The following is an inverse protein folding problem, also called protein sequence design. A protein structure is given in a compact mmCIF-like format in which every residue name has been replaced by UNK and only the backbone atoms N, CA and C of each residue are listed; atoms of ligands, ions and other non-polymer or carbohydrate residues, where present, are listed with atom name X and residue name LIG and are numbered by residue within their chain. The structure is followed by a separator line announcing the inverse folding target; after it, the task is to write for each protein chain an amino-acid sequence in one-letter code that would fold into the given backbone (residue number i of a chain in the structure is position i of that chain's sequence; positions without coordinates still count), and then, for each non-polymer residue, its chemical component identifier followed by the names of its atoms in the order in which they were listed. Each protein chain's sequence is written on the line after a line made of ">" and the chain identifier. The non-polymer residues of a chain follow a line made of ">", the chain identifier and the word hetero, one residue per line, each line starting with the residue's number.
data_IF_435431287408
#
_entry.id   IF_435431287408
#
_cell.length_a   1.000
_cell.length_b   1.000
_cell.length_c   1.000
_cell.angle_alpha   90.00
_cell.angle_beta   90.00
_cell.angle_gamma   90.00
#
_symmetry.space_group_name_H-M   'P 1'
#
loop_
_entity.id
_entity.type
_entity.pdbx_description
1 polymer ?
#
# COMPACT_ATOMS: atom_id res chain seq x y z
N UNK A 1 29.30 -10.61 -12.73
CA UNK A 1 27.56 -10.82 -12.41
C UNK A 1 26.78 -11.27 -13.21
N UNK A 2 25.66 -12.36 -13.60
CA UNK A 2 25.10 -12.02 -14.52
C UNK A 2 23.52 -11.25 -14.27
N UNK A 3 23.81 -10.07 -15.18
CA UNK A 3 23.04 -8.75 -15.59
C UNK A 3 21.57 -9.27 -14.79
N UNK A 4 21.03 -10.21 -15.19
CA UNK A 4 19.48 -10.95 -15.50
C UNK A 4 18.48 -10.77 -14.35
N UNK A 5 19.26 -10.20 -13.13
CA UNK A 5 19.06 -10.36 -11.89
C UNK A 5 18.68 -11.56 -10.79
N UNK A 6 19.30 -13.07 -11.47
CA UNK A 6 18.99 -13.72 -10.86
C UNK A 6 20.24 -13.95 -10.13
N UNK A 7 20.95 -12.64 -9.48
CA UNK A 7 21.84 -12.80 -8.64
C UNK A 7 21.67 -12.44 -6.92
N UNK A 8 20.85 -13.39 -6.50
CA UNK A 8 20.57 -13.01 -5.06
C UNK A 8 21.68 -13.04 -3.77
N UNK A 9 21.52 -11.79 -3.11
CA UNK A 9 22.01 -11.02 -1.94
C UNK A 9 21.75 -11.47 -0.75
N UNK A 10 22.44 -11.63 0.16
CA UNK A 10 22.02 -11.25 1.95
C UNK A 10 22.20 -10.07 2.33
N UNK A 11 20.66 -9.26 2.50
CA UNK A 11 21.67 -7.34 2.34
C UNK A 11 20.89 -7.90 3.81
N UNK A 12 19.43 -8.24 4.26
CA UNK A 12 18.66 -7.88 5.46
C UNK A 12 19.40 -9.04 6.75
N UNK A 13 19.71 -8.15 7.26
CA UNK A 13 20.70 -8.92 8.84
C UNK A 13 20.38 -8.48 10.17
N UNK A 14 20.03 -9.16 10.75
CA UNK A 14 20.29 -8.52 12.67
C UNK A 14 21.33 -8.63 13.03
N UNK A 15 22.05 -7.29 13.78
CA UNK A 15 23.14 -7.37 14.58
C UNK A 15 22.73 -7.70 15.93
N UNK A 16 23.54 -8.23 16.50
CA UNK A 16 23.40 -8.56 17.86
C UNK A 16 24.81 -8.17 18.55
N UNK A 17 24.40 -7.79 20.22
CA UNK A 17 25.48 -7.37 21.20
C UNK A 17 26.04 -8.74 21.97
N UNK A 18 27.15 -8.60 22.61
CA UNK A 18 27.67 -9.93 23.02
C UNK A 18 26.34 -10.04 23.82
N UNK A 19 25.91 -9.40 25.04
CA UNK A 19 25.00 -9.44 26.06
C UNK A 19 23.80 -9.98 25.38
N UNK A 20 22.80 -9.83 24.06
CA UNK A 20 22.01 -10.50 23.45
C UNK A 20 22.06 -11.77 23.28
N UNK A 21 23.35 -12.19 23.04
CA UNK A 21 23.53 -13.79 22.25
C UNK A 21 23.64 -14.34 24.29
N UNK A 22 24.16 -13.81 24.82
CA UNK A 22 24.36 -14.64 26.07
C UNK A 22 22.93 -14.92 26.64
N UNK A 23 21.61 -13.84 26.35
CA UNK A 23 20.36 -13.40 26.95
C UNK A 23 19.95 -14.09 26.14
N UNK A 24 19.82 -14.70 25.04
CA UNK A 24 19.11 -15.47 23.88
C UNK A 24 20.21 -16.58 23.58
N UNK A 25 20.09 -17.60 24.07
CA UNK A 25 21.73 -18.40 22.99
C UNK A 25 21.12 -19.32 22.06
N UNK A 26 19.36 -19.79 22.27
CA UNK A 26 18.71 -20.17 20.94
C UNK A 26 18.28 -19.22 20.11
N UNK A 27 18.57 -18.21 19.62
CA UNK A 27 17.99 -17.13 19.03
C UNK A 27 18.51 -17.66 17.73
N UNK A 28 17.76 -17.80 16.52
CA UNK A 28 17.84 -17.89 14.94
C UNK A 28 17.02 -16.42 14.39
N UNK A 29 17.50 -16.68 12.82
CA UNK A 29 16.74 -16.17 11.90
C UNK A 29 16.04 -16.93 11.03
N UNK A 30 14.41 -16.87 11.05
CA UNK A 30 13.73 -17.64 10.18
C UNK A 30 13.88 -16.51 8.74
N UNK A 31 13.96 -16.69 7.67
CA UNK A 31 13.47 -16.20 6.48
C UNK A 31 11.57 -16.25 6.04
N UNK A 32 11.19 -15.49 5.96
CA UNK A 32 9.75 -15.58 5.39
C UNK A 32 9.33 -15.97 3.86
N UNK A 33 8.66 -16.26 3.24
CA UNK A 33 8.29 -16.30 1.68
C UNK A 33 8.26 -14.80 1.42
N UNK A 34 8.45 -14.65 0.45
CA UNK A 34 8.83 -13.35 -0.50
C UNK A 34 7.26 -13.18 -1.21
N UNK A 35 6.72 -12.04 -0.86
CA UNK A 35 5.27 -11.84 -1.11
C UNK A 35 5.32 -10.82 -2.25
N UNK A 36 5.64 -9.77 -1.85
CA UNK A 36 4.79 -8.25 -2.22
C UNK A 36 6.37 -7.20 -2.33
N UNK A 37 7.50 -7.74 -1.38
CA UNK A 37 8.88 -7.12 -1.76
C UNK A 37 10.05 -7.90 -2.74
N UNK A 38 10.83 -7.16 -3.57
CA UNK A 38 12.14 -8.13 -3.76
C UNK A 38 13.05 -8.41 -3.10
N UNK A 39 12.54 -7.72 -1.51
CA UNK A 39 12.99 -8.30 -0.43
C UNK A 39 12.76 -9.30 0.19
N UNK A 40 13.10 -10.81 0.49
CA UNK A 40 12.64 -11.56 1.97
C UNK A 40 12.93 -11.38 3.55
N UNK A 41 11.33 -10.93 4.01
CA UNK A 41 11.50 -10.25 5.45
C UNK A 41 12.38 -11.52 6.24
N UNK A 42 12.88 -11.76 7.20
CA UNK A 42 13.55 -12.11 8.39
C UNK A 42 13.20 -11.74 9.24
N UNK A 43 13.21 -12.51 10.38
CA UNK A 43 12.44 -12.98 11.61
C UNK A 43 13.78 -13.35 12.61
N UNK A 44 14.16 -12.41 13.97
CA UNK A 44 14.65 -12.99 15.00
C UNK A 44 14.17 -13.91 16.29
N UNK A 45 13.87 -14.71 15.95
CA UNK A 45 13.28 -16.23 16.81
C UNK A 45 14.17 -16.14 18.17
N UNK A 46 13.69 -15.59 19.47
CA UNK A 46 14.41 -15.87 20.00
C UNK A 46 14.84 -17.20 21.60
N UNK A 47 13.38 -17.76 21.27
CA UNK A 47 12.53 -19.09 21.97
C UNK A 47 12.33 -20.00 21.62
N UNK A 48 12.34 -21.59 21.37
CA UNK A 48 11.67 -22.93 21.35
C UNK A 48 10.65 -22.94 22.70
N UNK A 49 9.62 -21.52 22.52
CA UNK A 49 8.18 -22.06 23.03
C UNK A 49 7.52 -23.29 22.79
N UNK A 50 7.95 -24.27 23.56
CA UNK A 50 7.06 -25.49 23.15
C UNK A 50 5.94 -25.62 24.21
N UNK A 51 4.92 -24.66 24.05
CA UNK A 51 3.99 -24.54 25.43
C UNK A 51 3.36 -25.93 25.50
N UNK A 52 3.55 -27.04 24.66
CA UNK A 52 2.42 -28.32 24.76
C UNK A 52 1.72 -28.39 24.04
N UNK A 53 0.61 -29.44 23.70
CA UNK A 53 -0.50 -29.29 22.53
C UNK A 53 -0.75 -27.85 22.65
N UNK A 54 -0.81 -27.53 21.43
CA UNK A 54 -1.55 -26.27 20.82
C UNK A 54 -3.04 -26.35 21.37
N UNK A 55 -3.29 -25.08 22.20
CA UNK A 55 -4.81 -25.06 22.57
C UNK A 55 -5.82 -24.85 21.34
N UNK A 56 -6.78 -25.89 21.51
CA UNK A 56 -7.78 -25.10 20.25
C UNK A 56 -8.26 -24.29 20.82
N UNK A 57 -8.17 -23.26 19.86
CA UNK A 57 -8.48 -21.94 19.36
C UNK A 57 -9.60 -21.54 18.69
N UNK A 58 -10.76 -21.22 19.49
CA UNK A 58 -12.00 -20.88 18.73
C UNK A 58 -11.70 -18.79 18.28
N UNK A 59 -11.93 -18.86 16.83
CA UNK A 59 -12.01 -16.87 17.11
C UNK A 59 -13.45 -16.77 16.78
N UNK A 60 -13.88 -15.53 16.94
CA UNK A 60 -15.01 -14.83 17.34
C UNK A 60 -15.27 -14.89 15.72
N UNK A 61 -14.26 -14.50 14.77
CA UNK A 61 -14.72 -14.39 13.21
C UNK A 61 -15.58 -15.96 12.50
N UNK A 62 -15.27 -16.96 13.42
CA UNK A 62 -16.01 -18.09 13.12
C UNK A 62 -17.44 -18.45 12.76
N UNK A 63 -18.21 -17.10 14.09
CA UNK A 63 -19.42 -16.67 14.09
C UNK A 63 -19.96 -15.92 13.16
N UNK A 64 -19.37 -15.85 11.83
CA UNK A 64 -20.17 -14.51 11.08
C UNK A 64 -20.15 -16.00 9.86
N UNK A 65 -19.34 -17.02 9.94
CA UNK A 65 -19.59 -18.08 8.61
C UNK A 65 -20.62 -18.98 9.18
N UNK A 66 -21.70 -19.15 8.17
CA UNK A 66 -23.07 -19.92 8.23
C UNK A 66 -22.93 -21.03 8.15
N UNK A 67 -21.74 -21.59 8.07
CA UNK A 67 -21.21 -23.61 7.67
C UNK A 67 -21.61 -23.98 9.48
N UNK A 68 -20.65 -23.06 9.82
CA UNK A 68 -20.42 -23.06 11.59
C UNK A 68 -21.23 -23.38 12.34
N UNK A 69 -22.83 -22.66 12.26
CA UNK A 69 -24.14 -22.85 12.78
C UNK A 69 -24.18 -24.28 12.15
N UNK A 70 -24.50 -24.57 11.13
CA UNK A 70 -25.38 -25.84 10.88
C UNK A 70 -24.51 -27.01 11.18
N UNK A 71 -22.80 -27.10 11.66
CA UNK A 71 -22.14 -28.02 12.36
C UNK A 71 -22.54 -28.27 13.70
N UNK A 72 -22.81 -26.90 14.24
CA UNK A 72 -23.26 -27.34 15.74
C UNK A 72 -24.62 -27.57 15.93
N UNK A 73 -25.42 -27.48 15.08
CA UNK A 73 -26.56 -27.66 14.69
C UNK A 73 -26.53 -29.28 14.61
N UNK A 74 -25.78 -29.93 13.70
CA UNK A 74 -26.01 -31.31 13.16
C UNK A 74 -25.21 -32.05 13.98
N UNK A 75 -23.82 -31.44 15.08
CA UNK A 75 -23.15 -32.36 16.38
C UNK A 75 -24.23 -32.19 17.33
N UNK A 76 -24.82 -31.78 17.78
CA UNK A 76 -25.71 -31.12 19.00
C UNK A 76 -26.79 -32.21 18.91
N UNK A 77 -27.49 -32.28 17.45
CA UNK A 77 -28.85 -32.90 17.69
C UNK A 77 -28.55 -34.50 17.32
N UNK A 78 -27.73 -35.01 16.87
CA UNK A 78 -27.29 -35.94 16.14
C UNK A 78 -27.44 -37.36 17.03
N UNK A 79 -27.97 -38.37 16.66
CA UNK A 79 -28.31 -39.55 17.66
C UNK A 79 -26.97 -40.46 17.60
N UNK A 80 -25.94 -40.06 18.46
CA UNK A 80 -24.39 -40.69 18.13
C UNK A 80 -23.97 -41.16 19.60
N UNK A 81 -24.29 -41.05 21.15
CA UNK A 81 -24.15 -41.43 21.85
C UNK A 81 -26.00 -42.27 22.41
N UNK A 82 -25.60 -43.17 23.07
CA UNK A 82 -26.52 -43.77 24.23
C UNK A 82 -27.30 -42.81 25.08
N UNK A 83 -28.40 -43.13 25.78
CA UNK A 83 -29.14 -41.54 26.46
C UNK A 83 -28.78 -42.39 28.12
N UNK A 84 -28.04 -43.35 28.30
CA UNK A 84 -27.86 -43.67 29.11
C UNK A 84 -26.42 -43.10 29.74
N UNK A 85 -26.64 -42.96 30.81
CA UNK A 85 -25.06 -42.33 31.79
C UNK A 85 -25.87 -40.59 32.58
N UNK A 86 -25.06 -40.50 33.27
CA UNK A 86 -24.82 -39.39 34.06
C UNK A 86 -24.68 -37.74 33.26
N UNK A 87 -26.15 -36.67 33.27
CA UNK A 87 -25.54 -35.44 32.29
C UNK A 87 -24.48 -34.98 32.16
N UNK A 88 -23.82 -34.78 32.96
CA UNK A 88 -22.27 -34.39 32.58
C UNK A 88 -21.47 -34.80 31.83
N UNK A 89 -21.57 -36.27 31.92
CA UNK A 89 -20.79 -37.05 30.82
C UNK A 89 -21.54 -36.61 30.00
N UNK A 90 -22.85 -37.34 29.85
CA UNK A 90 -23.11 -37.08 28.18
C UNK A 90 -22.95 -35.41 27.17
N UNK A 91 -23.26 -34.06 28.22
CA UNK A 91 -22.24 -33.05 27.75
C UNK A 91 -21.21 -33.26 27.45
N UNK A 92 -20.10 -33.42 28.56
CA UNK A 92 -18.68 -33.83 28.24
C UNK A 92 -18.33 -34.22 26.67
N UNK A 93 -19.21 -35.64 26.63
CA UNK A 93 -19.51 -36.20 24.89
C UNK A 93 -19.89 -35.29 23.83
N UNK A 94 -20.96 -34.75 24.18
CA UNK A 94 -21.22 -33.91 23.13
C UNK A 94 -20.45 -32.81 22.99
N UNK A 95 -19.75 -31.97 23.67
CA UNK A 95 -18.74 -30.74 23.54
C UNK A 95 -17.41 -32.22 22.60
N UNK A 96 -16.75 -32.51 23.41
CA UNK A 96 -15.90 -33.34 23.05
C UNK A 96 -16.08 -33.72 21.15
N UNK A 97 -17.00 -34.36 20.94
CA UNK A 97 -17.64 -34.50 19.74
C UNK A 97 -17.69 -33.11 19.01
N UNK A 98 -18.43 -31.92 18.85
CA UNK A 98 -18.36 -30.59 18.68
C UNK A 98 -17.37 -30.08 18.59
N UNK A 99 -16.04 -30.24 19.37
CA UNK A 99 -14.77 -30.23 19.03
C UNK A 99 -14.24 -30.77 18.17
N UNK A 100 -13.98 -31.62 17.79
CA UNK A 100 -13.89 -32.52 16.78
C UNK A 100 -13.98 -32.28 15.41
N UNK A 101 -15.64 -31.84 15.39
CA UNK A 101 -16.31 -31.22 13.68
C UNK A 101 -15.78 -29.67 13.53
N UNK A 102 -15.49 -29.04 14.96
CA UNK A 102 -14.72 -27.51 14.61
C UNK A 102 -14.07 -27.92 14.47
N UNK A 103 -13.38 -28.39 14.50
CA UNK A 103 -11.43 -28.79 14.26
C UNK A 103 -11.45 -29.16 12.55
N UNK A 104 -11.91 -30.37 12.19
CA UNK A 104 -12.01 -30.72 10.90
C UNK A 104 -12.42 -29.48 9.68
N UNK A 105 -13.69 -28.96 10.46
CA UNK A 105 -14.06 -27.82 9.46
C UNK A 105 -13.47 -26.97 9.41
N UNK A 106 -12.48 -26.25 10.34
CA UNK A 106 -11.54 -25.10 10.38
C UNK A 106 -10.27 -25.49 9.63
N UNK A 107 -9.62 -26.51 9.57
CA UNK A 107 -8.75 -27.31 9.21
C UNK A 107 -9.02 -27.47 6.83
N UNK A 108 -10.83 -27.69 7.28
CA UNK A 108 -11.08 -27.67 5.51
C UNK A 108 -11.09 -25.93 5.13
N UNK A 109 -11.49 -25.19 5.45
CA UNK A 109 -12.17 -23.62 5.87
C UNK A 109 -10.38 -23.11 5.20
N UNK A 110 -9.50 -23.48 6.14
CA UNK A 110 -7.84 -22.72 6.10
C UNK A 110 -7.10 -23.74 4.38
N UNK A 111 -7.81 -24.69 4.12
CA UNK A 111 -7.61 -25.17 3.04
C UNK A 111 -8.26 -24.26 1.91
N UNK A 112 -9.42 -24.40 2.01
CA UNK A 112 -9.83 -23.41 1.00
C UNK A 112 -9.66 -22.08 0.36
N UNK A 113 -9.41 -21.39 2.04
CA UNK A 113 -9.02 -19.79 2.03
C UNK A 113 -7.55 -19.92 1.11
N UNK A 114 -6.96 -20.85 1.51
CA UNK A 114 -5.46 -21.11 1.03
C UNK A 114 -5.51 -21.18 -0.32
N UNK A 115 -6.63 -22.25 -0.79
CA UNK A 115 -6.36 -22.05 -2.57
C UNK A 115 -6.98 -20.88 -3.23
N UNK A 116 -7.98 -20.34 -2.41
CA UNK A 116 -8.40 -19.32 -3.24
C UNK A 116 -7.56 -17.83 -2.92
N UNK A 117 -6.69 -17.95 -1.90
CA UNK A 117 -5.80 -16.75 -1.88
C UNK A 117 -4.77 -17.10 -2.76
N UNK A 118 -4.29 -18.32 -3.00
CA UNK A 118 -3.08 -18.60 -4.02
C UNK A 118 -3.89 -18.78 -5.89
N UNK A 119 -4.83 -18.48 -5.47
CA UNK A 119 -5.94 -18.02 -7.03
C UNK A 119 -5.92 -17.06 -7.60
N UNK A 120 -6.09 -16.09 -6.40
CA UNK A 120 -6.07 -14.52 -6.39
C UNK A 120 -4.82 -14.06 -6.56
N UNK A 121 -3.82 -14.78 -6.31
CA UNK A 121 -2.08 -14.18 -6.46
C UNK A 121 -1.85 -14.52 -7.52
N UNK A 122 -2.10 -16.08 -8.22
CA UNK A 122 -1.94 -16.10 -9.62
C UNK A 122 -2.53 -15.24 -10.91
N UNK A 123 -3.99 -14.62 -10.43
CA UNK A 123 -4.56 -14.12 -10.98
C UNK A 123 -3.71 -12.29 -11.29
N UNK A 124 -3.44 -12.04 -9.86
CA UNK A 124 -2.85 -10.33 -10.19
C UNK A 124 -1.62 -10.57 -10.76
N UNK A 125 -0.60 -11.70 -10.49
CA UNK A 125 0.40 -11.64 -11.47
C UNK A 125 -0.01 -11.68 -12.60
N UNK A 126 -0.67 -12.46 -12.67
CA UNK A 126 -1.26 -12.60 -14.58
C UNK A 126 -1.59 -11.20 -15.13
N UNK A 127 -2.57 -10.21 -14.39
CA UNK A 127 -2.95 -8.78 -15.06
C UNK A 127 -1.41 -8.21 -14.73
N UNK A 128 -0.67 -8.40 -13.93
CA UNK A 128 0.50 -7.33 -13.71
C UNK A 128 1.32 -7.52 -14.98
N UNK A 129 1.83 -8.76 -15.38
CA UNK A 129 2.39 -9.13 -16.83
C UNK A 129 1.78 -8.71 -18.02
N UNK A 130 0.94 -9.01 -18.02
CA UNK A 130 -0.51 -8.52 -19.23
C UNK A 130 0.04 -6.87 -19.55
N UNK A 131 -0.04 -6.04 -18.10
CA UNK A 131 -0.05 -4.41 -18.13
C UNK A 131 1.43 -4.19 -18.70
N UNK A 132 2.34 -4.90 -17.96
CA UNK A 132 3.65 -4.79 -18.50
C UNK A 132 4.06 -5.16 -20.05
N UNK A 133 3.70 -5.97 -20.34
CA UNK A 133 3.80 -6.50 -21.67
C UNK A 133 2.83 -5.35 -22.53
N UNK A 134 1.78 -5.15 -22.39
CA UNK A 134 0.83 -4.53 -23.23
C UNK A 134 1.78 -3.08 -23.06
N UNK A 135 2.24 -2.28 -22.17
CA UNK A 135 2.76 -1.09 -22.46
C UNK A 135 4.18 -1.25 -22.88
N UNK A 136 4.86 -2.34 -23.63
CA UNK A 136 5.67 -2.51 -24.21
C UNK A 136 5.46 -2.68 -25.00
N UNK A 137 4.55 -3.48 -26.06
CA UNK A 137 3.86 -3.38 -26.83
C UNK A 137 3.45 -1.63 -27.48
N UNK A 138 2.42 -1.11 -26.63
CA UNK A 138 2.14 0.13 -27.11
C UNK A 138 2.97 0.81 -27.80
N UNK A 139 4.72 1.08 -26.95
CA UNK A 139 5.40 1.88 -27.27
C UNK A 139 5.76 1.55 -28.77
N UNK A 140 6.12 0.58 -29.08
CA UNK A 140 6.70 -0.15 -30.14
C UNK A 140 5.44 0.52 -31.52
N UNK A 141 4.08 0.42 -30.84
CA UNK A 141 3.12 0.92 -31.57
C UNK A 141 3.03 2.75 -31.79
N UNK A 142 3.21 3.50 -30.77
CA UNK A 142 4.02 5.15 -30.68
C UNK A 142 4.86 4.99 -31.85
N UNK A 143 5.73 4.15 -31.76
CA UNK A 143 6.72 4.40 -32.75
C UNK A 143 6.69 4.37 -34.47
N UNK A 144 5.83 3.95 -34.29
CA UNK A 144 5.62 3.09 -35.78
C UNK A 144 4.85 4.02 -36.27
N UNK A 145 3.78 4.81 -35.74
CA UNK A 145 2.97 5.78 -36.11
C UNK A 145 3.68 6.77 -36.04
N UNK A 146 4.35 7.52 -35.42
CA UNK A 146 5.19 8.92 -35.23
C UNK A 146 6.87 9.06 -35.77
N UNK A 147 7.64 7.56 -36.33
CA UNK A 147 8.60 7.86 -36.62
C UNK A 147 8.77 7.88 -38.49
N UNK A 148 7.87 9.29 -38.56
CA UNK A 148 8.20 9.16 -40.40
C UNK A 148 9.11 8.91 -41.27
N UNK A 149 10.70 8.96 -40.50
CA UNK A 149 11.55 8.56 -40.95
C UNK A 149 12.36 7.26 -40.80
N UNK A 150 12.05 6.49 -39.47
CA UNK A 150 12.68 5.34 -38.83
C UNK A 150 12.98 4.10 -39.90
N UNK A 151 14.26 3.74 -39.95
CA UNK A 151 14.09 2.29 -40.56
C UNK A 151 13.20 1.56 -40.09
N UNK A 152 12.73 1.51 -38.97
CA UNK A 152 11.77 0.29 -38.05
C UNK A 152 10.35 0.70 -38.65
N UNK A 153 9.53 2.29 -39.25
CA UNK A 153 8.57 2.53 -39.69
C UNK A 153 8.44 2.31 -40.78
N UNK A 154 9.73 2.45 -41.79
CA UNK A 154 9.88 1.92 -42.69
C UNK A 154 9.54 0.61 -43.68
N UNK A 155 10.24 -0.33 -42.63
CA UNK A 155 10.43 -2.14 -42.55
C UNK A 155 9.12 -2.48 -42.53
N UNK A 156 7.92 -1.90 -41.43
CA UNK A 156 6.86 -2.38 -41.27
C UNK A 156 5.69 -1.79 -42.20
N UNK A 157 6.21 -0.94 -42.50
CA UNK A 157 5.43 -0.21 -43.80
C UNK A 157 5.15 -1.17 -44.93
N UNK A 158 6.90 -1.42 -45.50
CA UNK A 158 7.21 -2.21 -46.29
C UNK A 158 6.77 -4.07 -46.39
N UNK A 159 6.19 -4.41 -45.20
CA UNK A 159 6.44 -5.87 -44.93
C UNK A 159 5.39 -5.86 -45.16
N UNK A 160 4.34 -5.13 -43.94
CA UNK A 160 3.33 -5.52 -43.83
C UNK A 160 1.96 -4.60 -44.45
N UNK A 161 2.64 -3.86 -45.79
CA UNK A 161 1.86 -2.95 -47.17
C UNK A 161 0.65 -2.17 -46.01
N UNK A 162 1.01 -1.46 -45.17
CA UNK A 162 0.28 -0.73 -44.34
C UNK A 162 0.67 0.87 -44.18
N UNK A 163 -0.40 2.05 -44.49
CA UNK A 163 -0.22 3.48 -44.82
C UNK A 163 -0.37 3.91 -42.67
N UNK A 164 -0.33 4.18 -41.93
CA UNK A 164 -0.27 4.42 -40.66
C UNK A 164 -1.04 5.80 -40.55
N UNK A 165 -1.46 6.80 -41.85
CA UNK A 165 -2.18 7.88 -41.51
C UNK A 165 -3.62 7.40 -41.26
N UNK A 166 -4.39 6.50 -41.47
CA UNK A 166 -5.57 6.24 -40.94
C UNK A 166 -5.90 5.31 -39.62
N UNK A 167 -5.75 5.45 -38.72
CA UNK A 167 -5.89 5.19 -37.54
C UNK A 167 -7.20 3.35 -37.55
N UNK A 168 -7.00 3.03 -38.21
CA UNK A 168 -8.08 2.22 -38.27
C UNK A 168 -7.56 1.09 -39.08
N UNK A 169 -6.42 1.04 -39.95
CA UNK A 169 -5.92 -0.15 -40.72
C UNK A 169 -4.24 -0.10 -40.20
N UNK A 170 -4.49 -1.44 -39.49
CA UNK A 170 -2.81 -1.83 -38.89
C UNK A 170 -2.35 -2.63 -38.88
N UNK A 171 -2.44 -2.41 -40.42
CA UNK A 171 -2.15 -4.22 -40.82
C UNK A 171 -2.18 -5.74 -40.86
N UNK A 172 -2.58 -6.34 -41.75
CA UNK A 172 -2.59 -8.56 -41.86
C UNK A 172 -2.02 -9.13 -40.18
N UNK A 173 -2.78 -9.63 -39.30
CA UNK A 173 -2.34 -10.45 -38.72
C UNK A 173 -1.57 -12.14 -39.34
N UNK A 174 -1.86 -11.79 -40.48
CA UNK A 174 -1.15 -12.83 -41.33
C UNK A 174 -0.16 -13.20 -40.60
N UNK A 175 0.43 -12.44 -40.59
CA UNK A 175 2.58 -12.64 -41.21
C UNK A 175 2.53 -13.31 -39.49
N UNK A 176 3.06 -14.29 -38.77
CA UNK A 176 3.52 -14.57 -37.84
C UNK A 176 4.61 -13.54 -36.89
N UNK A 177 4.68 -13.26 -35.44
CA UNK A 177 5.76 -12.72 -35.32
C UNK A 177 5.03 -11.25 -34.50
N UNK A 178 6.31 -10.81 -34.29
CA UNK A 178 6.18 -9.45 -33.15
C UNK A 178 4.87 -8.33 -33.44
N UNK A 179 4.79 -8.13 -34.94
CA UNK A 179 4.26 -6.95 -35.22
C UNK A 179 2.84 -7.49 -35.15
N UNK A 180 2.35 -8.86 -35.23
CA UNK A 180 1.16 -9.64 -35.18
C UNK A 180 1.06 -9.94 -33.61
N UNK A 181 1.52 -9.61 -32.69
CA UNK A 181 1.55 -9.64 -31.30
C UNK A 181 1.02 -8.08 -30.78
N UNK A 182 1.50 -7.20 -31.48
CA UNK A 182 1.45 -5.94 -31.60
C UNK A 182 0.00 -5.65 -31.71
N UNK A 183 -0.10 -6.01 -33.02
CA UNK A 183 -2.03 -5.85 -33.32
C UNK A 183 -2.89 -6.27 -32.42
N UNK A 184 -2.49 -7.63 -32.31
CA UNK A 184 -3.88 -8.30 -31.31
C UNK A 184 -3.92 -7.90 -29.57
N UNK A 185 -2.91 -7.16 -29.23
CA UNK A 185 -2.70 -6.67 -27.76
C UNK A 185 -3.34 -5.30 -28.29
N UNK A 186 -3.36 -4.66 -29.30
CA UNK A 186 -4.06 -3.40 -29.62
C UNK A 186 -5.66 -3.67 -30.19
N UNK A 187 -6.12 -4.33 -30.43
CA UNK A 187 -7.26 -5.12 -30.58
C UNK A 187 -7.81 -5.51 -29.47
N UNK A 188 -7.35 -6.50 -28.36
CA UNK A 188 -7.81 -6.65 -27.16
C UNK A 188 -7.90 -5.57 -26.41
N UNK A 189 -7.07 -4.64 -26.59
CA UNK A 189 -7.09 -3.60 -25.71
C UNK A 189 -8.57 -2.40 -26.06
N UNK A 190 -8.78 -2.44 -27.41
CA UNK A 190 -9.96 -1.62 -27.81
C UNK A 190 -10.95 -2.39 -27.34
N UNK A 191 -11.12 -3.61 -27.36
CA UNK A 191 -12.23 -4.52 -26.93
C UNK A 191 -12.57 -4.75 -25.98
N UNK A 192 -11.52 -4.28 -24.96
CA UNK A 192 -11.93 -3.88 -23.33
C UNK A 192 -12.22 -2.39 -23.08
N UNK A 193 -12.97 -1.77 -24.25
CA UNK A 193 -12.98 -0.51 -23.91
C UNK A 193 -11.90 0.77 -24.29
N UNK A 194 -10.63 0.01 -24.31
CA UNK A 194 -9.17 0.92 -24.19
C UNK A 194 -9.06 1.60 -25.79
N UNK A 195 -9.93 2.51 -26.17
CA UNK A 195 -9.59 2.88 -27.48
C UNK A 195 -8.09 3.43 -27.18
N UNK A 196 -7.43 2.72 -28.07
CA UNK A 196 -5.69 3.79 -27.95
C UNK A 196 -5.50 4.87 -29.04
N UNK A 197 -7.18 4.53 -30.21
CA UNK A 197 -7.16 5.87 -30.93
C UNK A 197 -7.04 7.07 -30.34
N UNK A 198 -8.24 6.69 -29.35
CA UNK A 198 -8.36 8.17 -28.38
C UNK A 198 -6.94 9.00 -27.66
N UNK A 199 -5.97 8.36 -27.33
CA UNK A 199 -4.51 8.55 -26.45
C UNK A 199 -3.75 8.88 -27.45
N UNK A 200 -3.49 8.13 -28.86
CA UNK A 200 -2.69 8.40 -29.51
C UNK A 200 -3.56 9.23 -30.96
N UNK A 201 -3.58 10.27 -30.75
CA UNK A 201 -3.73 10.96 -32.04
C UNK A 201 -3.08 11.82 -32.24
N UNK A 202 -2.71 11.94 -33.83
CA UNK A 202 -2.00 13.15 -34.22
C UNK A 202 -0.50 13.81 -33.72
N UNK A 203 0.41 12.57 -33.68
CA UNK A 203 1.74 12.74 -33.25
C UNK A 203 1.36 13.67 -31.46
N UNK A 204 0.73 13.67 -30.79
CA UNK A 204 0.65 13.84 -29.55
C UNK A 204 0.09 12.64 -28.76
N UNK A 205 1.01 12.39 -27.11
CA UNK A 205 0.66 11.23 -26.43
C UNK A 205 -0.61 12.27 -25.58
N UNK A 206 -1.46 11.79 -25.65
CA UNK A 206 -2.82 12.80 -24.50
C UNK A 206 -2.96 11.71 -22.86
N UNK A 207 -1.95 11.22 -22.90
CA UNK A 207 -1.45 10.36 -21.28
C UNK A 207 -0.59 10.75 -20.03
N UNK A 208 0.06 12.13 -20.80
CA UNK A 208 0.87 13.33 -19.94
C UNK A 208 0.49 14.58 -20.12
N UNK A 209 0.66 15.77 -19.13
CA UNK A 209 0.45 16.91 -19.62
C UNK A 209 1.66 17.57 -20.65
N UNK A 210 2.66 16.54 -20.86
CA UNK A 210 3.89 16.82 -21.49
C UNK A 210 3.67 16.65 -23.26
N UNK A 211 2.47 15.82 -23.53
CA UNK A 211 2.64 15.37 -24.69
C UNK A 211 3.41 14.63 -25.38
N UNK A 212 4.46 13.88 -23.74
CA UNK A 212 5.10 13.04 -24.97
C UNK A 212 5.32 11.68 -24.22
N UNK A 213 5.43 10.68 -25.18
CA UNK A 213 5.33 9.04 -24.95
C UNK A 213 6.52 9.11 -23.90
N UNK A 214 6.33 8.01 -22.82
CA UNK A 214 7.29 7.27 -21.86
C UNK A 214 6.54 5.83 -21.29
N UNK A 215 7.29 4.71 -21.71
CA UNK A 215 6.75 3.74 -20.99
C UNK A 215 5.87 3.99 -19.77
N UNK A 216 6.62 4.97 -18.63
CA UNK A 216 6.10 5.09 -17.77
C UNK A 216 4.53 5.44 -17.48
N UNK A 217 4.24 6.85 -18.15
CA UNK A 217 3.36 7.43 -18.61
C UNK A 217 2.06 6.68 -18.92
N UNK A 218 2.42 5.64 -20.49
CA UNK A 218 1.63 4.85 -20.64
C UNK A 218 1.35 3.64 -19.44
N UNK A 219 1.78 3.14 -18.22
CA UNK A 219 1.69 2.01 -17.25
C UNK A 219 0.91 2.89 -16.58
N UNK A 220 1.37 4.08 -16.34
CA UNK A 220 0.27 5.12 -14.96
C UNK A 220 -0.98 4.63 -15.69
N UNK A 221 -1.27 5.54 -17.15
CA UNK A 221 -2.40 5.51 -17.86
C UNK A 221 -3.10 3.73 -17.83
N UNK A 222 -2.51 2.77 -18.08
CA UNK A 222 -3.29 1.48 -18.06
C UNK A 222 -3.50 1.21 -16.50
N UNK A 223 -2.84 1.83 -15.61
CA UNK A 223 -3.08 1.49 -14.10
C UNK A 223 -4.22 1.85 -13.42
N UNK A 224 -4.26 3.41 -14.12
CA UNK A 224 -5.98 4.33 -13.43
C UNK A 224 -7.29 3.67 -14.11
N UNK A 225 -6.92 3.57 -15.35
CA UNK A 225 -8.21 2.25 -15.88
C UNK A 225 -8.67 1.49 -15.06
N UNK A 226 -7.75 0.44 -14.29
CA UNK A 226 -7.89 -0.97 -13.50
C UNK A 226 -8.23 -0.51 -11.92
N UNK A 227 -8.66 1.02 -11.94
CA UNK A 227 -9.42 0.93 -10.10
C UNK A 227 -9.26 0.72 -9.22
N UNK A 228 -7.42 0.85 -8.88
CA UNK A 228 -6.70 0.81 -7.86
C UNK A 228 -5.09 1.04 -7.97
N UNK A 229 -5.01 2.04 -8.62
CA UNK A 229 -3.65 2.75 -8.62
C UNK A 229 -3.45 3.19 -7.37
N UNK A 230 -2.59 2.55 -6.52
CA UNK A 230 -2.42 2.53 -4.67
C UNK A 230 -1.31 4.07 -5.12
N UNK A 231 -1.83 5.15 -5.68
CA UNK A 231 -0.91 6.66 -4.94
C UNK A 231 0.50 6.36 -5.26
N UNK A 232 0.74 5.73 -6.70
CA UNK A 232 2.19 5.58 -6.55
C UNK A 232 3.10 6.37 -6.81
N UNK A 233 2.84 7.64 -7.08
CA UNK A 233 3.97 8.91 -7.44
C UNK A 233 4.32 9.74 -6.00
N UNK A 234 2.92 9.64 -4.94
CA UNK A 234 2.81 10.10 -3.92
C UNK A 234 3.44 10.22 -2.77
N UNK A 235 4.01 8.76 -2.71
CA UNK A 235 4.39 8.38 -1.50
C UNK A 235 6.01 8.56 -1.63
N UNK A 236 6.81 8.65 -2.79
CA UNK A 236 8.05 8.57 -2.87
C UNK A 236 9.12 9.74 -3.21
N UNK A 237 8.79 10.97 -2.60
CA UNK A 237 9.41 11.75 -1.84
C UNK A 237 10.75 11.33 -0.83
N UNK A 238 12.53 11.78 -1.38
CA UNK A 238 13.30 10.94 -0.90
C UNK A 238 14.01 12.39 0.40
N UNK A 239 12.89 13.56 0.40
CA UNK A 239 13.20 13.83 1.63
C UNK A 239 12.64 13.36 2.94
N UNK A 240 11.72 12.36 2.71
CA UNK A 240 10.58 11.98 3.88
C UNK A 240 10.97 10.53 3.94
N UNK A 241 11.74 10.37 5.26
CA UNK A 241 12.07 8.73 5.52
C UNK A 241 11.20 7.95 5.18
N UNK A 242 11.39 6.67 4.68
CA UNK A 242 10.52 5.50 3.83
C UNK A 242 9.68 4.95 4.96
N UNK A 243 9.80 5.19 6.44
CA UNK A 243 8.81 4.81 7.75
C UNK A 243 7.98 5.68 7.72
N UNK A 244 8.14 6.88 6.97
CA UNK A 244 7.12 7.81 7.63
C UNK A 244 6.01 7.77 6.32
N UNK A 245 6.79 7.49 5.02
CA UNK A 245 5.91 6.94 4.20
C UNK A 245 4.92 6.11 4.07
N UNK A 246 5.76 4.91 4.23
CA UNK A 246 5.29 3.58 4.64
C UNK A 246 4.50 4.11 5.49
N UNK A 247 3.78 4.97 6.43
CA UNK A 247 2.93 4.76 7.57
C UNK A 247 2.02 5.94 6.76
N UNK A 248 1.89 6.53 6.03
CA UNK A 248 1.32 7.37 5.56
C UNK A 248 0.20 6.65 4.48
N UNK A 249 0.96 5.46 3.37
CA UNK A 249 0.36 4.92 3.17
C UNK A 249 -0.43 3.61 3.40
N UNK A 250 -0.20 3.33 4.96
CA UNK A 250 -1.05 2.54 5.90
C UNK A 250 -2.43 3.50 6.30
N UNK A 251 -2.06 4.96 6.50
CA UNK A 251 -3.17 6.18 6.71
C UNK A 251 -4.00 5.74 5.59
N UNK A 252 -4.08 5.65 3.86
CA UNK A 252 -4.52 5.79 2.95
C UNK A 252 -5.07 4.64 3.00
N UNK A 253 -4.80 3.61 3.66
CA UNK A 253 -5.73 2.37 3.23
C UNK A 253 -6.55 2.22 4.45
N UNK A 254 -6.65 2.99 5.59
CA UNK A 254 -7.54 2.45 6.68
C UNK A 254 -6.53 1.28 7.43
N UNK A 255 -5.55 1.00 7.49
CA UNK A 255 -4.62 -0.04 8.32
C UNK A 255 -4.03 0.06 9.24
N UNK A 256 -4.38 1.15 10.15
CA UNK A 256 -3.87 1.85 11.19
C UNK A 256 -4.13 1.57 12.30
N UNK A 257 -3.54 0.58 13.47
CA UNK A 257 -4.08 0.67 14.85
C UNK A 257 -4.42 1.82 15.40
N UNK A 258 -5.88 2.30 15.23
CA UNK A 258 -6.57 2.94 16.11
C UNK A 258 -7.91 1.98 16.54
N UNK A 259 -8.36 2.88 17.70
CA UNK A 259 -9.32 2.19 18.25
C UNK A 259 -10.41 1.43 17.63
N UNK A 260 -11.11 1.98 16.27
CA UNK A 260 -12.23 1.06 15.67
C UNK A 260 -11.90 0.17 14.87
N UNK A 261 -10.28 0.53 14.47
CA UNK A 261 -10.10 -0.65 13.30
C UNK A 261 -9.42 -1.85 14.56
N UNK A 262 -9.17 -1.79 15.72
CA UNK A 262 -8.64 -2.82 16.97
C UNK A 262 -9.80 -3.50 16.96
N UNK A 263 -10.90 -2.89 17.40
CA UNK A 263 -12.24 -3.22 17.75
C UNK A 263 -12.69 -4.21 16.33
N UNK A 264 -12.73 -3.74 15.36
CA UNK A 264 -13.48 -4.79 14.08
C UNK A 264 -12.76 -5.61 13.86
N UNK A 265 -11.43 -5.57 14.12
CA UNK A 265 -10.46 -7.12 14.23
C UNK A 265 -10.30 -7.79 15.43
N UNK A 266 -11.57 -7.53 15.99
CA UNK A 266 -12.27 -8.30 17.30
C UNK A 266 -10.70 -8.41 18.51
N UNK A 267 -10.00 -7.25 18.41
CA UNK A 267 -9.12 -6.58 19.77
C UNK A 267 -9.99 -6.46 21.12
N UNK A 268 -9.93 -6.58 21.91
CA UNK A 268 -10.86 -6.15 22.84
C UNK A 268 -10.23 -4.86 23.19
N UNK A 269 -10.88 -3.58 23.28
CA UNK A 269 -10.64 -2.19 23.39
C UNK A 269 -11.25 -1.44 24.69
N UNK A 270 -11.07 -0.95 25.69
CA UNK A 270 -11.89 -0.83 26.50
C UNK A 270 -12.71 0.59 26.43
N UNK A 271 -12.45 1.29 25.57
CA UNK A 271 -13.05 2.53 24.68
C UNK A 271 -12.40 2.57 23.03
N UNK A 272 -13.54 3.23 22.62
CA UNK A 272 -13.62 3.52 20.86
C UNK A 272 -13.43 5.02 20.97
N UNK A 273 -13.59 5.97 22.11
CA UNK A 273 -13.33 7.58 22.42
C UNK A 273 -11.70 7.79 22.10
N UNK A 274 -11.65 8.91 20.97
CA UNK A 274 -10.61 9.15 20.47
C UNK A 274 -9.68 9.66 21.86
N UNK A 275 -7.98 9.15 21.81
CA UNK A 275 -7.37 9.20 22.84
C UNK A 275 -6.88 10.33 23.18
N UNK A 276 -7.01 11.33 22.24
CA UNK A 276 -6.58 13.20 22.19
C UNK A 276 -7.51 13.88 22.63
N UNK A 277 -8.75 13.69 22.01
CA UNK A 277 -10.02 14.26 22.52
C UNK A 277 -11.19 13.86 23.56
N UNK A 278 -11.01 12.98 23.48
CA UNK A 278 -12.23 12.22 24.53
C UNK A 278 -13.11 12.08 23.60
N UNK A 279 -13.72 12.78 22.65
CA UNK A 279 -15.21 13.37 22.17
C UNK A 279 -15.87 12.26 21.35
N UNK A 280 -14.85 12.12 19.93
CA UNK A 280 -15.40 11.18 19.10
C UNK A 280 -14.85 10.06 19.25
N UNK A 281 -15.07 8.40 18.41
CA UNK A 281 -14.38 7.85 17.96
C UNK A 281 -13.04 7.64 17.61
N UNK A 282 -12.11 6.86 17.94
CA UNK A 282 -10.88 6.88 17.62
C UNK A 282 -10.76 5.78 16.04
N UNK A 283 -11.07 6.82 14.75
CA UNK A 283 -10.93 6.35 13.55
C UNK A 283 -9.60 6.89 13.02
N UNK A 284 -9.21 6.83 12.12
CA UNK A 284 -7.95 7.55 11.19
C UNK A 284 -8.15 8.76 10.63
N UNK A 285 -9.03 8.99 10.39
CA UNK A 285 -9.82 10.27 9.83
C UNK A 285 -9.85 11.44 11.07
N UNK A 286 -10.77 10.53 11.98
CA UNK A 286 -11.02 11.09 13.43
C UNK A 286 -9.19 11.82 13.43
N UNK A 287 -8.80 10.26 14.11
CA UNK A 287 -7.66 11.14 14.69
C UNK A 287 -6.58 11.96 14.39
N UNK A 288 -6.51 12.36 12.52
CA UNK A 288 -5.16 12.59 11.95
C UNK A 288 -5.76 14.22 11.61
N UNK A 289 -7.33 14.33 11.19
CA UNK A 289 -7.87 15.16 10.68
C UNK A 289 -9.14 15.94 11.36
N UNK A 290 -10.11 15.31 12.03
CA UNK A 290 -11.39 15.80 12.56
C UNK A 290 -11.04 16.28 14.13
N UNK A 291 -10.06 15.18 14.62
CA UNK A 291 -10.11 16.03 16.04
C UNK A 291 -9.27 17.04 16.17
N UNK A 292 -10.01 17.81 17.11
CA UNK A 292 -9.98 19.21 17.05
C UNK A 292 -8.19 19.77 17.78
N UNK A 293 -7.18 18.59 18.20
CA UNK A 293 -5.44 18.67 18.47
C UNK A 293 -5.35 18.72 17.09
N UNK A 294 -5.74 17.61 15.90
CA UNK A 294 -5.49 17.42 15.28
C UNK A 294 -5.50 18.98 13.77
N UNK A 295 -6.77 19.25 14.01
CA UNK A 295 -7.15 20.53 13.51
C UNK A 295 -6.63 21.79 13.55
N UNK A 296 -6.47 21.88 15.17
CA UNK A 296 -5.41 22.80 15.46
C UNK A 296 -3.58 23.31 14.95
N UNK A 297 -3.19 21.90 14.89
CA UNK A 297 -1.83 21.72 14.60
C UNK A 297 -2.12 21.96 13.31
N UNK A 298 -3.28 21.42 12.51
CA UNK A 298 -2.78 21.45 10.81
C UNK A 298 -3.12 22.82 10.49
N UNK A 299 -3.79 24.07 11.42
CA UNK A 299 -4.18 25.50 10.93
C UNK A 299 -2.86 26.37 11.11
N UNK A 300 -2.23 25.83 12.81
CA UNK A 300 -0.51 26.14 12.44
C UNK A 300 0.37 26.15 11.47
N UNK A 301 0.14 24.76 11.11
CA UNK A 301 1.23 24.29 9.89
C UNK A 301 0.72 25.12 8.71
N UNK A 302 -0.41 24.67 8.56
CA UNK A 302 -0.76 25.80 7.16
C UNK A 302 -0.66 27.62 7.07
N UNK A 303 -0.80 28.11 8.40
CA UNK A 303 -0.57 29.33 8.36
C UNK A 303 1.24 29.83 8.32
N UNK A 304 1.79 29.22 9.49
CA UNK A 304 3.89 28.96 9.23
C UNK A 304 3.82 29.15 8.04
N UNK A 305 3.18 28.09 7.14
CA UNK A 305 3.87 27.65 6.07
C UNK A 305 3.30 28.32 4.69
N UNK A 306 2.15 29.32 4.75
CA UNK A 306 1.37 29.84 4.03
C UNK A 306 0.92 28.71 2.55
N UNK A 307 0.60 27.56 3.50
CA UNK A 307 0.14 25.96 2.64
C UNK A 307 -1.33 25.97 2.94
N UNK A 308 -2.33 26.17 2.17
CA UNK A 308 -3.51 25.45 1.81
C UNK A 308 -3.56 23.76 2.00
N UNK A 309 -3.80 23.95 3.71
CA UNK A 309 -4.28 22.26 3.58
C UNK A 309 -5.88 22.08 3.81
N UNK A 310 -6.58 23.21 3.80
CA UNK A 310 -8.04 23.82 3.99
C UNK A 310 -8.48 22.73 3.60
N UNK A 311 -8.82 21.45 3.34
CA UNK A 311 -10.05 20.59 3.20
C UNK A 311 -9.39 19.67 3.69
N UNK A 312 -9.09 19.49 4.91
CA UNK A 312 -8.38 18.44 5.99
C UNK A 312 -9.38 18.10 6.33
N UNK A 313 -10.82 17.56 5.84
CA UNK A 313 -11.26 16.26 6.54
C UNK A 313 -10.56 14.92 6.69
N UNK A 314 -9.89 14.83 5.60
CA UNK A 314 -9.75 12.74 5.11
C UNK A 314 -7.71 12.98 4.66
N UNK A 315 -7.32 11.70 4.55
CA UNK A 315 -6.26 11.50 4.31
C UNK A 315 -6.69 11.77 2.36
N UNK A 316 -7.69 11.67 1.93
CA UNK A 316 -8.01 11.35 0.32
C UNK A 316 -7.41 12.85 -0.21
N UNK A 317 -8.37 14.37 0.87
CA UNK A 317 -8.26 15.66 0.22
C UNK A 317 -6.75 15.78 0.10
N UNK A 318 -6.04 15.55 1.65
CA UNK A 318 -4.28 15.46 0.84
C UNK A 318 -3.44 15.29 -0.13
N UNK A 319 -4.28 13.30 -0.30
CA UNK A 319 -3.69 13.33 -1.54
C UNK A 319 -3.98 13.62 -3.04
N UNK A 320 -5.23 14.00 -2.90
CA UNK A 320 -5.83 14.70 -4.29
C UNK A 320 -5.25 16.47 -4.30
N UNK A 321 -4.63 16.92 -3.37
CA UNK A 321 -4.26 18.03 -3.46
C UNK A 321 -2.88 18.29 -3.84
N UNK A 322 -2.30 16.81 -3.41
CA UNK A 322 -0.64 16.67 -3.55
C UNK A 322 -0.78 16.07 -5.03
N UNK A 323 -1.38 15.33 -5.38
CA UNK A 323 -1.65 15.06 -7.04
C UNK A 323 -1.76 15.83 -7.87
N UNK A 324 -2.75 16.81 -7.55
CA UNK A 324 -3.42 17.65 -8.56
C UNK A 324 -3.38 19.18 -8.28
N UNK A 325 -2.80 19.40 -7.31
CA UNK A 325 -1.61 20.84 -6.98
C UNK A 325 -0.89 20.97 -8.39
N UNK A 326 -1.36 22.61 -8.84
CA UNK A 326 -0.26 23.11 -9.76
C UNK A 326 0.98 23.49 -8.79
N UNK A 327 1.36 23.10 -8.06
CA UNK A 327 2.75 23.03 -7.59
C UNK A 327 3.92 22.63 -7.87
N UNK A 328 4.78 23.20 -8.24
CA UNK A 328 5.73 22.06 -9.08
C UNK A 328 7.07 22.11 -8.16
N UNK A 329 8.16 21.58 -8.49
CA UNK A 329 9.59 21.65 -7.80
C UNK A 329 9.71 21.91 -6.23
N UNK A 330 10.56 22.83 -5.83
CA UNK A 330 10.59 23.08 -4.28
C UNK A 330 9.43 23.20 -3.45
N UNK A 331 8.35 23.95 -4.02
CA UNK A 331 7.15 23.76 -3.29
C UNK A 331 6.46 22.72 -3.63
N UNK A 332 5.97 21.91 -4.22
CA UNK A 332 5.73 21.02 -4.37
C UNK A 332 6.50 19.80 -2.92
N UNK A 333 7.21 19.27 -2.96
CA UNK A 333 8.71 18.70 -2.18
C UNK A 333 8.18 19.20 -0.80
N UNK A 334 8.10 20.12 -0.24
CA UNK A 334 7.69 21.08 0.40
C UNK A 334 6.53 21.16 1.25
N UNK A 335 5.01 21.19 0.55
CA UNK A 335 3.87 20.80 0.80
C UNK A 335 3.82 19.36 1.04
N UNK A 336 4.81 18.41 0.40
CA UNK A 336 4.74 16.88 0.92
C UNK A 336 5.45 16.59 1.91
N UNK A 337 6.32 17.05 2.02
CA UNK A 337 7.42 17.15 3.43
C UNK A 337 6.70 17.38 4.74
N UNK A 338 5.89 18.62 4.77
CA UNK A 338 5.12 19.08 5.81
C UNK A 338 3.65 18.05 5.75
N UNK A 339 3.02 17.81 5.07
CA UNK A 339 1.77 16.88 4.89
C UNK A 339 1.90 15.72 5.80
N UNK A 340 2.89 15.16 5.58
CA UNK A 340 3.60 13.57 5.68
C UNK A 340 3.75 14.04 7.44
N UNK A 341 5.14 14.30 7.30
CA UNK A 341 5.34 15.14 8.64
C UNK A 341 4.23 15.56 9.86
N UNK A 342 3.11 16.06 9.24
CA UNK A 342 2.14 16.68 10.56
C UNK A 342 1.02 15.34 11.15
N UNK A 343 0.84 14.81 9.73
CA UNK A 343 0.63 12.82 10.33
C UNK A 343 0.97 12.69 10.92
N UNK A 344 2.53 12.24 10.96
CA UNK A 344 3.30 11.43 12.00
C UNK A 344 3.45 11.93 13.37
N UNK A 345 3.46 13.12 12.99
CA UNK A 345 3.63 13.88 15.03
C UNK A 345 2.37 13.45 15.52
N UNK A 346 1.37 13.76 14.54
CA UNK A 346 -0.02 13.54 15.56
C UNK A 346 -0.28 11.79 15.70
N UNK A 347 0.03 10.80 15.07
CA UNK A 347 0.43 9.98 15.41
C UNK A 347 1.54 9.55 16.34
N UNK A 348 2.70 9.87 16.70
CA UNK A 348 3.57 9.59 17.58
C UNK A 348 2.50 10.34 18.94
N UNK A 349 1.96 11.45 18.91
CA UNK A 349 1.30 12.15 19.93
C UNK A 349 0.63 11.21 20.94
N UNK A 350 -0.25 10.60 19.98
CA UNK A 350 -1.24 9.82 20.42
C UNK A 350 -0.27 8.50 20.98
N UNK A 351 -0.11 7.52 20.55
CA UNK A 351 1.42 7.09 20.71
C UNK A 351 1.76 6.89 21.97
N UNK A 352 2.18 7.85 22.26
CA UNK A 352 3.25 8.48 23.34
C UNK A 352 1.67 8.64 24.44
N UNK A 353 0.82 9.04 24.33
CA UNK A 353 -0.20 9.57 25.37
C UNK A 353 -0.69 7.98 25.44
N UNK A 354 -1.27 6.88 24.63
CA UNK A 354 -1.63 5.73 25.05
C UNK A 354 -0.48 4.69 25.94
N UNK A 355 0.61 4.47 25.65
CA UNK A 355 1.47 3.64 25.97
C UNK A 355 2.92 4.42 26.84
N UNK A 356 2.82 5.72 26.74
CA UNK A 356 3.76 6.19 27.67
C UNK A 356 3.59 7.28 28.90
N UNK A 357 2.42 7.37 28.50
CA UNK A 357 1.17 8.57 29.29
C UNK A 357 1.91 10.07 29.11
N UNK A 358 2.31 10.26 28.16
CA UNK A 358 3.03 11.86 27.75
C UNK A 358 2.55 12.38 26.88
N UNK A 359 2.31 13.44 27.83
CA UNK A 359 1.25 14.25 26.78
C UNK A 359 2.04 15.92 26.48
N UNK A 360 1.72 15.76 25.19
CA UNK A 360 2.36 17.00 24.91
C UNK A 360 1.72 18.06 24.47
N UNK A 361 1.83 19.30 24.44
CA UNK A 361 1.54 20.66 24.02
C UNK A 361 1.20 20.65 22.34
N UNK A 362 -0.09 21.48 22.29
CA UNK A 362 0.29 22.21 20.26
C UNK A 362 1.12 22.38 20.28
N UNK A 363 1.61 23.57 21.17
CA UNK A 363 2.69 24.29 20.74
C UNK A 363 4.07 23.49 20.53
N UNK A 364 4.40 22.12 21.68
CA UNK A 364 5.55 21.81 21.26
C UNK A 364 5.48 20.60 19.96
N UNK A 365 3.78 20.36 19.52
CA UNK A 365 3.91 19.57 18.29
C UNK A 365 4.16 20.48 17.25
N UNK A 366 4.15 21.86 16.70
CA UNK A 366 3.87 22.51 15.85
C UNK A 366 5.69 22.83 15.96
N UNK A 367 6.29 23.12 16.52
CA UNK A 367 7.62 23.06 17.04
C UNK A 367 8.34 22.09 16.54
N UNK A 368 7.88 20.69 16.91
CA UNK A 368 8.67 19.45 16.48
C UNK A 368 8.21 18.97 14.49
N UNK A 369 7.11 19.48 13.79
CA UNK A 369 7.04 19.64 12.92
C UNK A 369 7.99 20.25 12.54
N UNK A 370 7.97 21.84 12.96
CA UNK A 370 8.75 22.81 11.81
C UNK A 370 10.38 22.29 11.98
N UNK A 371 10.99 21.54 13.23
CA UNK A 371 12.29 21.25 13.69
C UNK A 371 12.72 19.56 13.10
N UNK A 372 11.78 19.24 12.87
CA UNK A 372 11.86 17.96 11.68
C UNK A 372 11.49 18.42 10.56
N UNK A 373 11.08 19.04 10.16
CA UNK A 373 11.18 19.21 8.25
C UNK A 373 12.23 20.37 8.19
N UNK A 374 12.73 20.87 8.95
CA UNK A 374 14.02 21.80 8.79
C UNK A 374 15.02 20.52 8.51
N UNK A 375 15.33 20.05 9.74
CA UNK A 375 16.47 18.83 9.57
C UNK A 375 16.41 18.07 8.63
N UNK A 376 15.13 17.50 7.92
CA UNK A 376 15.23 16.32 6.63
C UNK A 376 15.08 17.51 5.30
N UNK A 377 14.66 18.87 5.30
CA UNK A 377 14.76 19.29 4.70
C UNK A 377 16.62 19.37 4.32
N UNK A 378 17.30 19.86 5.15
CA UNK A 378 18.94 20.16 5.22
C UNK A 378 19.76 18.63 4.74
N UNK A 379 19.09 17.33 6.09
CA UNK A 379 20.23 16.31 5.36
C UNK A 379 19.29 15.79 3.97
N UNK A 380 18.63 15.81 3.34
CA UNK A 380 18.30 14.69 2.53
C UNK A 380 17.43 15.95 1.21
N UNK A 381 17.99 17.20 1.35
CA UNK A 381 17.63 18.24 0.42
C UNK A 381 19.21 18.30 -0.59
N UNK A 382 19.05 18.02 -1.85
CA UNK A 382 19.88 18.23 -2.46
C UNK A 382 19.60 19.22 -3.50
N UNK A 383 20.84 20.06 -3.11
CA UNK A 383 20.78 21.21 -3.65
C UNK A 383 20.10 22.47 -2.99
N UNK A 384 20.12 22.09 -1.95
CA UNK A 384 19.50 23.11 -1.56
C UNK A 384 20.30 24.26 -0.32
N UNK A 385 20.70 25.40 -0.23
CA UNK A 385 20.71 26.01 1.57
C UNK A 385 19.97 26.43 2.43
N UNK A 386 19.65 26.28 3.56
CA UNK A 386 18.63 26.38 4.48
C UNK A 386 19.45 26.81 6.11
N UNK A 387 18.45 27.87 6.51
CA UNK A 387 18.55 28.72 7.36
C UNK A 387 17.65 28.73 8.46
N UNK A 388 17.81 28.41 9.90
CA UNK A 388 16.95 28.15 10.68
C UNK A 388 16.38 29.44 11.33
N UNK A 389 16.89 30.35 11.51
CA UNK A 389 16.43 31.16 12.15
C UNK A 389 15.55 32.07 11.14
N UNK A 390 15.63 32.04 9.66
CA UNK A 390 14.38 32.42 9.06
C UNK A 390 13.29 31.07 8.57
N UNK A 391 13.85 30.17 8.99
CA UNK A 391 13.15 28.86 8.23
C UNK A 391 11.62 28.88 9.80
N UNK A 392 11.82 29.30 11.23
CA UNK A 392 11.39 29.26 11.98
C UNK A 392 10.03 29.91 11.87
N UNK A 393 10.86 31.03 11.11
CA UNK A 393 9.21 32.52 11.16
C UNK A 393 8.60 31.31 9.75
N UNK A 394 9.32 31.20 8.53
CA UNK A 394 8.58 30.75 7.48
C UNK A 394 9.68 29.97 6.65
N UNK A 395 9.12 29.14 6.37
CA UNK A 395 9.74 27.86 6.08
C UNK A 395 10.72 28.32 4.24
N UNK A 396 9.87 29.41 3.73
CA UNK A 396 10.42 30.19 2.04
C UNK A 396 11.45 30.92 2.36
N UNK A 397 11.84 31.61 3.29
CA UNK A 397 13.02 32.15 3.56
C UNK A 397 13.80 31.40 4.21
N UNK A 398 13.38 30.80 5.00
CA UNK A 398 14.84 29.89 5.49
C UNK A 398 15.14 28.50 4.24
N UNK A 399 14.78 28.73 2.99
CA UNK A 399 14.97 27.78 2.09
C UNK A 399 15.53 28.29 0.91
N UNK A 400 16.77 27.91 -0.28
CA UNK A 400 16.90 28.45 -1.19
C UNK A 400 17.79 27.47 -2.25
N UNK A 401 17.67 27.57 -3.34
CA UNK A 401 18.21 26.73 -3.78
C UNK A 401 19.56 27.00 -4.32
N UNK A 402 20.21 25.96 -4.28
CA UNK A 402 21.95 26.09 -4.72
C UNK A 402 22.08 25.71 -6.35
#
# INVERSE_FOLDING_TARGET
>A
MKDDGSSSSKIDRFLLCQSMILRWPMAMVKVLDRRWSDHRPIVLLSANNDYGPAPFRFYNSWLANGELNDIVITSWNGSYFDSSGAADYLLLQKLRRLKEEIKKWAKNNRLKDTVEATTLELSVKAIEAKAETSSLIIKWWWRALNGDNGLWSATIKAIHNVSFGEIGNLGKTSLGGIWASIIKTGKSLNEDGRRISSVIRRQTWNGDAKNQFSTRSCRDWIDEFYGDAPVSNIFWLKWVPPKVLCFVWKVSLDRIPVMVNLNSRGINVQSLRCSLCLVEDEDGEHLLFRCRIAQEVWRRISWWASIDFVYSGSIQNILCSLRDGSEVGLKRKIKMLLAALTIWCLWLCRNNWCFHRIRKSIDCLVEDVKLQAFTWAEQRGNKISTDWEKWVVNPWEGISKI
#
